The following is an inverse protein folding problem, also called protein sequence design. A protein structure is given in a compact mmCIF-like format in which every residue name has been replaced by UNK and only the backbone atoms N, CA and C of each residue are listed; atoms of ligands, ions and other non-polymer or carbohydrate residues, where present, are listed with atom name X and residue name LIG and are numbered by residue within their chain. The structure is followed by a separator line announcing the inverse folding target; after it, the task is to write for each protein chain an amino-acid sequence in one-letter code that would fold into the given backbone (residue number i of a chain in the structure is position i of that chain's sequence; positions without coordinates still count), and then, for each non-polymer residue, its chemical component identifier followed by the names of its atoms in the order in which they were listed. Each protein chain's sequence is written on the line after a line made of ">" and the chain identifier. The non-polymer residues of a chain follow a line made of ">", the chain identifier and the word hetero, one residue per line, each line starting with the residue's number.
data_IF_669746019601
#
_entry.id   IF_669746019601
#
_cell.length_a   1.000
_cell.length_b   1.000
_cell.length_c   1.000
_cell.angle_alpha   90.00
_cell.angle_beta   90.00
_cell.angle_gamma   90.00
#
_symmetry.space_group_name_H-M   'P 1'
#
loop_
_entity.id
_entity.type
_entity.pdbx_description
1 polymer ?
#
# COMPACT_ATOMS: atom_id res chain seq x y z
N UNK A 1 6.05 9.97 -22.76
CA UNK A 1 7.09 9.30 -21.75
C UNK A 1 7.51 8.34 -22.01
N UNK A 2 9.04 7.77 -22.53
CA UNK A 2 9.50 6.77 -22.07
C UNK A 2 8.81 5.54 -20.85
N UNK A 3 8.57 4.49 -20.81
CA UNK A 3 7.87 3.63 -19.41
C UNK A 3 9.41 3.26 -19.33
N UNK A 4 9.16 2.14 -17.75
CA UNK A 4 9.98 1.19 -17.49
C UNK A 4 10.48 0.76 -18.61
N UNK A 5 12.06 0.04 -18.44
CA UNK A 5 12.24 -0.96 -19.50
C UNK A 5 13.54 -2.18 -18.36
N UNK A 6 13.80 -3.21 -19.22
CA UNK A 6 14.55 -4.16 -18.96
C UNK A 6 14.86 -4.67 -17.58
N UNK A 7 15.51 -4.50 -16.68
CA UNK A 7 16.05 -4.76 -14.89
C UNK A 7 14.72 -3.93 -14.31
N UNK A 8 14.54 -2.54 -14.59
CA UNK A 8 13.33 -2.41 -13.82
C UNK A 8 12.60 -3.32 -13.91
N UNK A 9 11.91 -3.45 -15.23
CA UNK A 9 10.16 -4.25 -15.34
C UNK A 9 10.72 -5.67 -15.15
N UNK A 10 11.55 -6.43 -15.04
CA UNK A 10 12.07 -7.50 -14.53
C UNK A 10 11.94 -7.66 -13.21
N UNK A 11 12.24 -7.03 -12.64
CA UNK A 11 12.64 -6.67 -10.67
C UNK A 11 11.09 -6.19 -10.44
N UNK A 12 10.57 -5.55 -11.11
CA UNK A 12 9.04 -5.25 -10.57
C UNK A 12 7.81 -6.20 -10.99
N UNK A 13 8.10 -7.16 -11.59
CA UNK A 13 7.39 -8.06 -12.22
C UNK A 13 8.06 -9.84 -11.11
N UNK A 14 9.06 -9.79 -10.62
CA UNK A 14 9.31 -11.16 -10.06
C UNK A 14 9.20 -10.09 -8.94
N UNK A 15 9.15 -8.62 -8.02
CA UNK A 15 8.32 -8.32 -6.97
C UNK A 15 6.96 -8.43 -6.84
N UNK A 16 6.59 -8.32 -8.10
CA UNK A 16 4.81 -8.27 -7.92
C UNK A 16 4.11 -9.94 -7.13
N UNK A 17 5.08 -11.20 -8.02
CA UNK A 17 5.06 -12.48 -7.77
C UNK A 17 5.56 -12.80 -6.42
N UNK A 18 6.37 -12.02 -5.68
CA UNK A 18 6.97 -12.58 -4.75
C UNK A 18 6.61 -11.79 -3.55
N UNK A 19 6.29 -10.49 -3.44
CA UNK A 19 5.96 -9.45 -2.42
C UNK A 19 5.21 -10.46 -0.96
N UNK A 20 3.95 -10.56 -0.81
CA UNK A 20 3.86 -11.28 -0.31
C UNK A 20 4.04 -13.12 0.26
N UNK A 21 5.23 -13.60 -0.45
CA UNK A 21 5.83 -14.88 -0.23
C UNK A 21 5.76 -15.70 0.99
N UNK A 22 5.88 -14.35 2.55
CA UNK A 22 6.09 -14.42 3.81
C UNK A 22 4.88 -15.24 4.08
N UNK A 23 3.87 -14.50 3.56
CA UNK A 23 2.47 -15.02 4.17
C UNK A 23 1.78 -16.22 4.38
N UNK A 24 2.62 -17.03 3.57
CA UNK A 24 2.21 -18.64 3.38
C UNK A 24 3.11 -19.29 4.72
N UNK A 25 4.27 -18.77 5.31
CA UNK A 25 4.96 -19.02 6.38
C UNK A 25 4.47 -18.68 7.69
N UNK A 26 4.00 -17.27 7.64
CA UNK A 26 3.45 -16.62 8.43
C UNK A 26 2.10 -17.38 9.15
N UNK A 27 1.51 -17.84 7.77
CA UNK A 27 0.01 -18.46 8.60
C UNK A 27 0.45 -19.85 8.78
N UNK A 28 1.10 -20.62 8.33
CA UNK A 28 1.72 -21.73 8.46
C UNK A 28 2.09 -21.87 10.20
N UNK A 29 3.17 -21.13 10.49
CA UNK A 29 3.28 -21.11 11.89
C UNK A 29 2.68 -20.58 12.94
N UNK A 30 2.03 -18.73 12.76
CA UNK A 30 1.64 -18.52 13.92
C UNK A 30 0.15 -18.49 13.41
N UNK A 31 -0.57 -18.87 12.65
CA UNK A 31 -1.92 -18.96 12.40
C UNK A 31 -2.64 -17.86 12.37
N UNK A 32 -2.13 -16.98 11.58
CA UNK A 32 -2.48 -15.47 11.63
C UNK A 32 -1.95 -14.92 10.42
N UNK A 33 -2.38 -13.76 9.33
CA UNK A 33 -2.15 -12.13 8.68
C UNK A 33 -1.46 -11.36 9.54
N UNK A 34 -1.94 -11.05 10.74
CA UNK A 34 -1.41 -9.59 11.68
C UNK A 34 -0.06 -10.12 11.86
N UNK A 35 0.94 -9.15 11.42
CA UNK A 35 2.07 -8.34 11.43
C UNK A 35 2.29 -8.12 12.99
N UNK A 36 1.89 -7.48 13.75
CA UNK A 36 1.73 -7.11 14.75
C UNK A 36 1.35 -8.34 16.20
N UNK A 37 0.52 -9.07 15.63
CA UNK A 37 0.94 -10.73 16.68
C UNK A 37 1.72 -11.76 15.91
N UNK A 38 2.74 -11.31 15.24
CA UNK A 38 3.70 -12.54 14.23
C UNK A 38 4.38 -12.07 14.29
N UNK A 39 5.06 -11.98 12.84
CA UNK A 39 6.22 -11.20 12.10
C UNK A 39 6.07 -10.78 10.80
N UNK A 40 6.76 -9.42 10.82
CA UNK A 40 6.51 -8.65 9.31
C UNK A 40 7.02 -9.27 8.27
N UNK A 41 5.40 -9.43 7.17
CA UNK A 41 5.96 -10.48 6.05
C UNK A 41 6.81 -10.06 5.18
N UNK A 42 7.03 -8.66 5.24
CA UNK A 42 7.99 -8.29 4.57
C UNK A 42 9.29 -8.96 4.05
N UNK A 43 9.60 -9.07 5.79
CA UNK A 43 10.85 -9.41 6.30
C UNK A 43 10.78 -10.83 6.04
N UNK A 44 9.82 -11.48 6.63
CA UNK A 44 9.70 -12.55 6.45
C UNK A 44 9.66 -13.25 5.37
N UNK A 45 9.27 -12.47 4.28
CA UNK A 45 9.20 -13.12 2.92
C UNK A 45 10.66 -13.04 1.98
N UNK A 46 11.16 -11.94 2.69
CA UNK A 46 12.89 -11.39 2.08
C UNK A 46 13.79 -12.52 2.47
N UNK A 47 13.55 -13.12 3.96
CA UNK A 47 13.97 -14.22 3.93
C UNK A 47 14.23 -15.75 3.83
N UNK A 48 12.52 -15.99 3.21
CA UNK A 48 12.11 -17.27 2.82
C UNK A 48 13.17 -17.36 1.18
N UNK A 49 13.03 -16.13 0.67
CA UNK A 49 13.78 -16.57 -0.77
C UNK A 49 15.30 -16.08 -0.17
N UNK A 50 15.99 -16.16 0.81
CA UNK A 50 17.04 -16.35 1.21
C UNK A 50 17.69 -17.83 1.78
N UNK A 51 17.06 -18.65 2.19
CA UNK A 51 17.17 -19.62 1.99
C UNK A 51 17.65 -20.72 1.14
N UNK A 52 18.51 -21.37 1.59
CA UNK A 52 19.37 -22.27 0.33
C UNK A 52 18.00 -23.45 0.25
N UNK A 53 17.09 -24.03 0.99
CA UNK A 53 16.43 -24.78 0.91
C UNK A 53 15.03 -24.47 -0.26
N UNK A 54 15.14 -23.33 -0.50
CA UNK A 54 14.29 -22.45 -1.04
C UNK A 54 14.74 -21.82 -2.37
N UNK A 55 16.14 -21.96 -3.01
CA UNK A 55 17.23 -21.80 -3.40
C UNK A 55 16.59 -21.78 -5.08
N UNK A 56 15.68 -22.94 -5.57
CA UNK A 56 14.94 -23.09 -6.75
C UNK A 56 13.79 -22.19 -7.17
N UNK A 57 13.51 -21.29 -6.06
CA UNK A 57 12.27 -20.46 -6.20
C UNK A 57 12.75 -18.67 -7.65
N UNK A 58 13.88 -19.23 -7.19
CA UNK A 58 14.88 -18.27 -8.00
C UNK A 58 15.96 -18.33 -8.86
N UNK A 59 15.74 -19.69 -9.05
CA UNK A 59 16.66 -20.43 -10.31
C UNK A 59 16.50 -19.44 -11.42
N UNK A 60 18.21 -19.57 -11.78
CA UNK A 60 18.39 -18.98 -12.95
C UNK A 60 18.79 -17.53 -12.50
N UNK A 61 17.97 -16.85 -11.95
CA UNK A 61 18.23 -15.11 -11.58
C UNK A 61 19.76 -15.36 -10.57
N UNK A 62 20.66 -13.77 -11.00
CA UNK A 62 21.69 -14.09 -11.06
C UNK A 62 21.72 -13.71 -9.37
N UNK A 63 22.93 -13.63 -8.85
CA UNK A 63 22.98 -12.90 -7.05
C UNK A 63 22.82 -11.93 -7.15
N UNK A 64 23.18 -10.66 -7.92
CA UNK A 64 22.77 -9.23 -8.09
C UNK A 64 20.78 -9.22 -7.77
N UNK A 65 20.51 -9.70 -9.16
CA UNK A 65 19.01 -9.79 -8.94
C UNK A 65 18.03 -10.39 -7.90
N UNK A 66 19.16 -11.28 -7.31
CA UNK A 66 18.26 -12.03 -6.10
C UNK A 66 18.70 -10.84 -5.13
N UNK A 67 19.07 -10.31 -4.82
CA UNK A 67 19.59 -9.09 -3.42
C UNK A 67 19.01 -7.92 -3.70
N UNK A 68 18.54 -7.61 -5.23
CA UNK A 68 17.76 -6.36 -5.49
C UNK A 68 16.08 -7.13 -5.13
N UNK A 69 15.70 -8.05 -5.74
CA UNK A 69 14.67 -8.78 -5.31
C UNK A 69 13.93 -9.15 -3.90
N UNK A 70 15.07 -9.00 -3.30
CA UNK A 70 14.44 -9.51 -1.75
C UNK A 70 14.60 -8.08 -1.26
N UNK A 71 15.29 -7.02 -1.21
CA UNK A 71 15.34 -5.70 -1.27
C UNK A 71 13.59 -5.16 -1.31
N UNK A 72 13.41 -5.45 -2.79
CA UNK A 72 11.80 -5.28 -3.37
C UNK A 72 11.00 -6.13 -2.26
N UNK A 73 10.96 -7.10 -1.68
CA UNK A 73 9.86 -8.24 -0.65
C UNK A 73 10.08 -7.29 -0.21
N UNK A 74 11.47 -7.34 1.31
CA UNK A 74 11.50 -6.94 2.49
C UNK A 74 11.03 -5.32 2.56
N UNK A 75 10.65 -4.52 1.29
CA UNK A 75 10.34 -3.22 1.78
C UNK A 75 8.70 -2.94 1.52
N UNK A 76 8.49 -3.70 0.76
CA UNK A 76 7.19 -3.52 -0.27
C UNK A 76 6.18 -3.31 0.75
N UNK A 77 5.84 -3.51 2.19
CA UNK A 77 5.15 -3.07 3.43
C UNK A 77 5.13 -1.97 4.30
N UNK A 78 6.62 -1.75 4.04
CA UNK A 78 7.48 -0.52 5.12
C UNK A 78 6.90 0.56 4.70
N UNK A 79 6.65 1.32 6.15
CA UNK A 79 6.54 2.76 6.51
C UNK A 79 6.99 3.60 5.80
N UNK A 80 8.08 3.75 5.68
CA UNK A 80 9.33 4.57 5.16
C UNK A 80 10.01 3.42 4.08
N UNK A 81 10.49 3.82 3.28
CA UNK A 81 11.86 3.69 2.02
C UNK A 81 13.18 4.20 2.55
N UNK A 82 14.16 3.70 2.47
CA UNK A 82 15.73 3.80 2.94
C UNK A 82 16.04 5.03 1.22
N UNK A 83 16.65 5.96 1.59
CA UNK A 83 17.10 6.55 0.45
C UNK A 83 18.32 5.94 0.17
N UNK A 84 18.86 6.29 -1.31
CA UNK A 84 20.16 5.48 -1.80
C UNK A 84 19.66 4.19 -2.55
N UNK A 85 18.77 3.62 -2.28
CA UNK A 85 18.74 2.40 -3.23
C UNK A 85 18.55 2.69 -4.60
N UNK A 86 19.08 1.58 -5.04
CA UNK A 86 19.75 1.40 -6.66
C UNK A 86 18.54 1.61 -7.53
N UNK A 87 18.61 2.62 -8.39
CA UNK A 87 17.76 3.01 -9.02
C UNK A 87 16.60 2.22 -9.55
N UNK A 88 17.09 0.83 -10.21
CA UNK A 88 16.38 -0.03 -10.75
C UNK A 88 15.05 -0.98 -10.10
N UNK A 89 15.95 -0.87 -8.48
CA UNK A 89 15.37 -1.53 -7.52
C UNK A 89 14.17 -0.67 -6.58
N UNK A 90 14.76 0.81 -6.54
CA UNK A 90 13.80 1.33 -6.27
C UNK A 90 12.99 1.69 -6.81
N UNK A 91 12.99 1.89 -8.41
CA UNK A 91 12.11 1.74 -9.62
C UNK A 91 10.93 0.95 -9.22
N UNK A 92 11.22 -0.47 -9.19
CA UNK A 92 10.69 -1.71 -8.95
C UNK A 92 9.92 -1.77 -8.00
N UNK A 93 10.91 -1.18 -6.27
CA UNK A 93 9.70 -1.15 -5.28
C UNK A 93 8.80 -0.43 -5.53
N UNK A 94 8.58 1.09 -5.79
CA UNK A 94 7.98 2.05 -5.83
C UNK A 94 6.75 1.37 -6.59
N UNK A 95 6.61 0.61 -8.10
CA UNK A 95 6.02 -0.17 -8.46
C UNK A 95 4.88 -0.87 -7.74
N UNK A 96 5.67 -1.87 -7.16
CA UNK A 96 5.03 -3.47 -6.78
C UNK A 96 3.94 -2.80 -5.39
N UNK A 97 4.58 -1.49 -4.33
CA UNK A 97 3.93 -0.58 -3.58
C UNK A 97 2.75 0.14 -4.17
N UNK A 98 2.79 0.46 -5.04
CA UNK A 98 1.65 0.88 -6.31
C UNK A 98 0.98 -0.12 -6.27
N UNK A 99 1.43 -0.56 -6.69
CA UNK A 99 -0.04 -1.57 -7.14
C UNK A 99 -0.66 -2.88 -6.61
N UNK A 100 0.35 -3.00 -5.37
CA UNK A 100 -0.11 -3.56 -4.14
C UNK A 100 -1.59 -2.66 -3.46
N UNK A 101 -0.80 -1.44 -3.65
CA UNK A 101 -2.71 -0.61 -2.81
C UNK A 101 -3.67 -0.64 -3.74
N UNK A 102 -2.92 -0.44 -4.92
CA UNK A 102 -4.55 -0.20 -5.73
C UNK A 102 -5.44 -1.68 -5.68
N UNK A 103 -4.73 -3.02 -5.62
CA UNK A 103 -5.06 -4.12 -5.68
C UNK A 103 -5.92 -4.18 -3.96
N UNK A 104 -5.22 -3.95 -2.97
CA UNK A 104 -5.66 -4.07 -1.36
C UNK A 104 -7.17 -2.87 -1.61
N UNK A 105 -7.02 -1.66 -2.13
CA UNK A 105 -8.12 -1.11 -2.53
C UNK A 105 -9.49 -1.43 -2.71
N UNK A 106 -9.10 -1.87 -4.09
CA UNK A 106 -10.06 -2.66 -4.91
C UNK A 106 -10.90 -4.08 -4.24
N UNK A 107 -10.10 -4.99 -3.29
CA UNK A 107 -11.03 -6.00 -2.38
C UNK A 107 -11.63 -5.32 -1.45
N UNK A 108 -11.12 -4.67 -0.67
CA UNK A 108 -11.58 -3.22 0.22
C UNK A 108 -12.72 -2.95 0.10
N UNK A 109 -13.20 -2.38 -0.86
CA UNK A 109 -14.07 -1.86 -1.59
C UNK A 109 -15.51 -2.77 -1.27
N UNK A 110 -14.97 -3.99 -1.90
CA UNK A 110 -16.14 -5.15 -1.20
C UNK A 110 -16.02 -5.70 -0.24
N UNK A 111 -15.28 -5.32 0.97
CA UNK A 111 -15.72 -5.65 2.28
C UNK A 111 -16.15 -4.32 2.93
N UNK A 112 -16.22 -3.27 2.45
CA UNK A 112 -16.67 -2.06 3.25
C UNK A 112 -17.91 -1.31 2.05
N UNK A 113 -18.39 -2.29 1.64
CA UNK A 113 -19.47 -1.35 0.89
C UNK A 113 -20.79 -1.49 2.23
N UNK A 114 -21.41 -0.57 1.89
CA UNK A 114 -23.03 -1.11 2.64
C UNK A 114 -23.53 -2.21 2.10
N UNK A 115 -24.12 -2.97 3.69
CA UNK A 115 -24.68 -4.42 3.78
C UNK A 115 -23.73 -5.29 3.33
N UNK A 116 -22.21 -4.99 3.42
CA UNK A 116 -21.23 -6.33 2.66
C UNK A 116 -21.25 -7.66 4.72
N UNK A 117 -21.16 -8.24 4.63
CA UNK A 117 -21.00 -9.14 5.89
C UNK A 117 -19.57 -8.74 6.78
N UNK A 118 -19.89 -8.38 7.87
CA UNK A 118 -18.80 -8.07 8.60
C UNK A 118 -17.52 -9.26 8.65
N UNK A 119 -17.08 -8.34 8.41
CA UNK A 119 -15.32 -9.81 8.48
C UNK A 119 -14.33 -9.09 9.62
N UNK A 120 -14.17 -9.73 10.77
CA UNK A 120 -13.31 -9.25 11.53
C UNK A 120 -12.07 -9.02 11.38
N UNK A 121 -10.95 -9.99 10.80
CA UNK A 121 -10.17 -10.36 10.20
C UNK A 121 -9.84 -9.27 8.88
N UNK A 122 -10.66 -9.07 8.12
CA UNK A 122 -10.73 -8.50 6.77
C UNK A 122 -10.91 -6.53 7.10
N UNK A 123 -11.37 -6.52 8.02
CA UNK A 123 -11.73 -5.01 8.67
C UNK A 123 -10.78 -4.85 10.04
N UNK A 124 -9.78 -5.44 10.39
CA UNK A 124 -8.44 -5.11 11.12
C UNK A 124 -9.30 -5.30 12.74
N UNK A 125 -10.11 -6.20 12.90
CA UNK A 125 -10.91 -5.94 14.21
C UNK A 125 -11.63 -4.64 14.77
N UNK A 126 -11.66 -3.42 13.50
CA UNK A 126 -12.10 -2.57 13.64
C UNK A 126 -13.55 -2.85 14.14
N UNK A 127 -14.46 -1.31 15.20
CA UNK A 127 -15.94 -1.66 15.31
C UNK A 127 -16.30 -1.16 13.83
N UNK A 128 -17.46 -2.07 13.53
CA UNK A 128 -18.58 -1.86 12.82
C UNK A 128 -19.32 -0.56 13.11
N UNK A 129 -19.26 0.55 12.68
CA UNK A 129 -20.78 1.42 13.15
C UNK A 129 -21.14 2.39 11.92
N UNK A 130 -21.53 2.45 11.19
CA UNK A 130 -22.72 3.35 10.35
C UNK A 130 -22.17 4.84 10.49
N UNK A 131 -22.24 5.54 11.21
CA UNK A 131 -22.00 6.67 11.71
C UNK A 131 -20.58 7.00 12.34
N UNK A 132 -20.05 6.12 12.99
CA UNK A 132 -18.82 6.57 13.78
C UNK A 132 -17.61 6.45 13.19
N UNK A 133 -17.07 7.43 13.65
CA UNK A 133 -15.24 7.07 13.15
C UNK A 133 -14.56 8.01 13.89
N UNK A 134 -13.16 8.49 14.06
CA UNK A 134 -12.31 8.98 15.05
C UNK A 134 -12.11 9.97 14.79
N UNK A 135 -11.72 11.68 14.77
CA UNK A 135 -11.85 12.61 14.21
C UNK A 135 -10.57 12.81 14.18
N UNK A 136 -9.45 12.28 15.20
CA UNK A 136 -8.01 12.62 14.98
C UNK A 136 -7.42 11.78 13.72
N UNK A 137 -8.18 10.42 13.22
CA UNK A 137 -7.87 9.93 12.15
C UNK A 137 -8.08 10.85 10.75
N UNK A 138 -9.66 11.09 10.90
CA UNK A 138 -9.48 12.36 9.50
C UNK A 138 -9.07 13.75 9.51
N UNK A 139 -8.43 14.35 10.70
CA UNK A 139 -7.03 15.07 10.88
C UNK A 139 -6.11 14.93 9.90
N UNK A 140 -5.36 13.56 10.74
CA UNK A 140 -4.16 13.04 10.14
C UNK A 140 -4.51 13.37 8.57
N UNK A 141 -5.34 12.51 7.86
CA UNK A 141 -6.04 12.43 6.45
C UNK A 141 -5.79 14.01 5.78
N UNK A 142 -6.37 14.72 6.37
CA UNK A 142 -6.90 16.22 5.66
C UNK A 142 -5.39 16.76 5.99
N UNK A 143 -4.66 16.62 6.63
CA UNK A 143 -3.31 17.01 6.91
C UNK A 143 -2.09 16.36 5.93
N UNK A 144 -2.31 15.53 5.31
CA UNK A 144 -1.91 14.71 4.53
C UNK A 144 -0.34 13.66 5.22
N UNK A 145 -0.86 13.09 6.53
CA UNK A 145 0.08 12.42 7.39
C UNK A 145 -0.38 11.10 7.48
N UNK A 146 0.44 10.37 7.28
CA UNK A 146 0.34 9.04 7.66
C UNK A 146 -0.75 8.61 8.76
N UNK A 147 -1.49 8.19 8.56
CA UNK A 147 -2.86 7.45 9.16
C UNK A 147 -2.42 6.23 9.70
N UNK A 148 -2.15 6.53 11.31
CA UNK A 148 -1.23 5.79 12.50
C UNK A 148 -2.81 4.45 12.66
N UNK A 149 -2.60 3.35 12.32
CA UNK A 149 -3.30 2.03 12.65
C UNK A 149 -3.52 1.79 14.30
N UNK A 150 -2.97 2.24 15.03
CA UNK A 150 -3.78 2.34 16.06
C UNK A 150 -4.74 3.70 16.93
N UNK A 151 -4.64 4.44 16.12
CA UNK A 151 -5.42 5.46 16.56
C UNK A 151 -6.68 4.77 15.94
N UNK A 152 -6.79 4.05 15.32
CA UNK A 152 -8.17 3.40 14.35
C UNK A 152 -8.96 2.88 15.65
N UNK A 153 -10.20 2.70 15.63
CA UNK A 153 -11.30 2.42 16.16
C UNK A 153 -12.52 1.59 15.30
N UNK A 154 -12.71 2.62 14.10
CA UNK A 154 -14.27 2.31 13.28
C UNK A 154 -13.68 1.65 11.97
N UNK A 155 -14.78 1.21 11.50
CA UNK A 155 -14.55 0.18 9.86
C UNK A 155 -14.25 2.01 8.84
N UNK A 156 -14.92 2.87 9.59
CA UNK A 156 -14.66 3.95 8.82
C UNK A 156 -13.74 4.68 9.02
N UNK A 157 -12.72 4.56 10.03
CA UNK A 157 -11.29 4.73 10.07
C UNK A 157 -10.03 4.32 8.54
N UNK A 158 -11.07 3.15 8.94
CA UNK A 158 -10.36 2.55 7.10
C UNK A 158 -10.59 2.64 6.33
N UNK A 159 -11.72 2.67 5.89
CA UNK A 159 -12.07 3.84 4.91
C UNK A 159 -11.23 5.11 4.59
N UNK A 160 -11.11 5.92 5.61
CA UNK A 160 -10.22 7.07 5.46
C UNK A 160 -8.74 6.62 5.22
N UNK A 161 -8.65 5.62 6.07
CA UNK A 161 -6.80 5.37 5.49
C UNK A 161 -6.79 4.87 4.32
N UNK A 162 -7.94 4.15 3.48
CA UNK A 162 -7.70 3.70 2.17
C UNK A 162 -7.83 5.27 0.96
N UNK A 163 -8.88 5.96 1.79
CA UNK A 163 -8.80 7.40 0.91
C UNK A 163 -7.49 7.96 0.81
N UNK A 164 -6.86 7.59 2.19
CA UNK A 164 -5.40 8.68 1.82
C UNK A 164 -4.53 8.21 1.42
N UNK A 165 -4.28 7.20 0.33
CA UNK A 165 -3.66 6.48 -0.21
C UNK A 165 -3.42 6.93 -1.59
N UNK A 166 -4.63 7.77 -2.19
CA UNK A 166 -4.59 8.84 -3.50
C UNK A 166 -3.24 9.51 -3.33
N UNK A 167 -2.85 10.16 -2.24
CA UNK A 167 -1.97 10.71 -1.91
C UNK A 167 -0.56 10.15 -1.84
N UNK A 168 -0.44 8.84 -1.37
CA UNK A 168 1.01 8.04 -1.44
C UNK A 168 1.30 7.67 -2.95
N UNK A 169 0.22 7.46 -3.68
CA UNK A 169 0.59 6.78 -4.80
C UNK A 169 1.47 7.62 -5.43
N UNK A 170 3.01 6.69 -6.02
CA UNK A 170 4.28 7.66 -6.30
C UNK A 170 3.84 8.00 -7.80
N UNK A 171 3.51 7.30 -9.02
CA UNK A 171 3.49 7.37 -10.24
C UNK A 171 2.09 7.86 -11.01
N UNK A 172 1.92 8.78 -11.84
CA UNK A 172 0.67 9.45 -12.29
C UNK A 172 -0.30 8.54 -12.81
N UNK A 173 0.54 7.37 -13.42
CA UNK A 173 0.00 6.06 -14.11
C UNK A 173 -1.36 5.43 -12.82
N UNK A 174 -0.31 5.34 -11.43
CA UNK A 174 -1.18 4.70 -10.63
C UNK A 174 -1.89 5.47 -10.10
N UNK A 175 -1.88 7.04 -10.02
CA UNK A 175 -3.05 7.63 -9.56
C UNK A 175 -4.08 7.99 -10.81
N UNK A 176 -3.81 8.12 -11.99
CA UNK A 176 -4.98 7.60 -12.95
C UNK A 176 -5.76 6.39 -12.69
N UNK A 177 -5.21 5.30 -12.70
CA UNK A 177 -5.84 4.35 -12.73
C UNK A 177 -7.04 4.02 -11.33
N UNK A 178 -6.32 4.59 -10.29
CA UNK A 178 -7.12 5.35 -9.13
C UNK A 178 -8.52 5.95 -9.00
N UNK A 179 -8.00 6.88 -10.15
CA UNK A 179 -9.17 7.85 -10.30
C UNK A 179 -10.39 6.88 -11.84
N UNK A 180 -9.41 6.57 -12.10
CA UNK A 180 -10.62 5.50 -13.28
C UNK A 180 -11.66 4.52 -12.92
N UNK A 181 -10.67 3.97 -11.76
CA UNK A 181 -11.80 3.01 -10.99
C UNK A 181 -12.56 3.10 -9.94
N UNK A 182 -12.77 4.70 -9.81
CA UNK A 182 -13.68 5.75 -9.00
C UNK A 182 -13.74 4.85 -7.61
N UNK A 183 -12.11 4.74 -7.06
CA UNK A 183 -12.20 3.97 -5.64
C UNK A 183 -12.48 5.00 -4.74
N UNK A 184 -11.77 6.12 -4.41
CA UNK A 184 -12.79 7.21 -3.51
C UNK A 184 -14.23 7.57 -3.69
N UNK A 185 -14.98 7.59 -4.52
CA UNK A 185 -16.14 7.46 -4.66
C UNK A 185 -16.80 6.42 -4.01
N UNK A 186 -16.17 4.89 -4.48
CA UNK A 186 -16.73 3.69 -3.84
C UNK A 186 -16.50 3.74 -2.13
N UNK A 187 -15.37 4.34 -2.17
CA UNK A 187 -14.74 4.18 -0.28
C UNK A 187 -15.98 5.41 0.45
N UNK A 188 -16.21 6.48 0.12
CA UNK A 188 -16.73 7.64 0.33
C UNK A 188 -18.03 7.12 0.86
N UNK A 189 -19.36 6.18 -0.23
CA UNK A 189 -20.31 5.74 -0.54
C UNK A 189 -19.85 5.21 1.16
N UNK A 190 -19.65 4.61 2.32
CA UNK A 190 -20.10 3.95 3.14
C UNK A 190 -19.82 4.66 4.39
N UNK A 191 -19.58 6.08 4.26
CA UNK A 191 -19.15 7.46 5.35
C UNK A 191 -20.47 8.36 5.60
N UNK A 192 -20.88 9.04 6.43
CA UNK A 192 -22.21 9.35 7.28
C UNK A 192 -21.94 10.55 6.12
N UNK A 193 -23.25 10.82 5.75
CA UNK A 193 -23.41 12.32 4.92
C UNK A 193 -23.48 13.63 5.92
N UNK A 194 -21.86 13.81 6.10
CA UNK A 194 -21.47 15.23 6.81
C UNK A 194 -20.47 16.01 6.45
N UNK A 195 -20.31 17.10 7.40
CA UNK A 195 -19.78 18.18 6.46
C UNK A 195 -18.17 18.16 5.93
N UNK A 196 -17.58 17.58 6.92
CA UNK A 196 -16.23 17.23 7.07
C UNK A 196 -15.74 16.41 5.97
N UNK A 197 -16.43 15.27 5.59
CA UNK A 197 -16.43 14.52 4.56
C UNK A 197 -16.47 15.13 3.01
N UNK A 198 -16.97 16.21 3.22
CA UNK A 198 -16.91 17.37 1.75
C UNK A 198 -15.22 17.70 1.61
N UNK A 199 -14.73 18.21 2.87
CA UNK A 199 -13.29 18.56 2.75
C UNK A 199 -12.44 17.49 2.66
N UNK A 200 -12.88 16.33 2.57
CA UNK A 200 -12.31 14.78 2.78
C UNK A 200 -12.26 14.70 0.77
N UNK A 201 -13.46 15.00 0.15
CA UNK A 201 -13.71 15.14 -1.16
C UNK A 201 -12.44 15.78 -1.97
N UNK A 202 -12.58 17.02 -1.74
CA UNK A 202 -12.01 17.93 -1.79
C UNK A 202 -10.30 17.78 -2.29
N UNK A 203 -9.78 17.27 -0.71
CA UNK A 203 -8.50 16.96 -0.57
C UNK A 203 -8.27 15.72 -1.34
N UNK A 204 -8.78 15.00 -1.66
CA UNK A 204 -8.84 13.33 -2.37
C UNK A 204 -8.77 14.41 -4.21
N UNK A 205 -9.72 15.15 -4.72
CA UNK A 205 -9.68 15.24 -5.56
C UNK A 205 -8.18 16.45 -6.13
N UNK A 206 -7.86 17.16 -4.79
CA UNK A 206 -6.71 18.29 -5.15
C UNK A 206 -5.31 17.50 -4.57
N UNK A 207 -5.36 16.33 -4.58
CA UNK A 207 -4.06 15.15 -4.20
C UNK A 207 -4.29 14.36 -5.63
N UNK A 208 -5.08 14.26 -6.53
CA UNK A 208 -5.04 13.23 -7.15
C UNK A 208 -4.80 13.99 -8.45
N UNK A 209 -4.81 15.19 -8.87
CA UNK A 209 -4.86 16.67 -9.92
C UNK A 209 -2.72 17.06 -9.64
N UNK A 210 -2.72 17.31 -8.16
CA UNK A 210 -1.31 18.09 -7.67
C UNK A 210 -0.07 17.50 -8.28
N UNK A 211 -0.03 16.20 -8.45
CA UNK A 211 1.40 15.63 -8.66
C UNK A 211 1.32 15.41 -10.17
N UNK A 212 0.80 15.79 -11.07
CA UNK A 212 0.63 15.60 -12.53
C UNK A 212 1.49 16.46 -13.41
N UNK A 213 2.21 17.32 -12.07
CA UNK A 213 3.53 18.97 -12.90
C UNK A 213 4.93 18.25 -12.23
N UNK A 214 5.13 17.67 -10.89
CA UNK A 214 6.43 17.33 -10.77
C UNK A 214 7.06 16.40 -11.13
N UNK A 215 6.88 16.07 -12.71
CA UNK A 215 8.43 15.55 -13.01
C UNK A 215 9.42 16.34 -13.83
N UNK A 216 10.35 17.04 -12.39
CA UNK A 216 11.43 18.06 -13.36
C UNK A 216 11.84 18.63 -11.90
N UNK A 217 12.69 17.59 -10.82
CA UNK A 217 13.02 18.85 -9.58
C UNK A 217 13.44 17.52 -8.38
N UNK A 218 14.82 17.00 -8.38
CA UNK A 218 15.35 16.45 -7.37
C UNK A 218 15.60 17.79 -6.31
N UNK A 219 14.69 18.45 -5.24
CA UNK A 219 15.27 19.22 -4.55
C UNK A 219 15.33 18.50 -2.62
N UNK A 220 16.38 18.08 -2.44
CA UNK A 220 17.16 18.22 -1.45
C UNK A 220 16.79 19.80 -0.62
N UNK A 221 16.01 19.18 0.87
CA UNK A 221 16.35 19.96 2.12
C UNK A 221 16.63 19.59 3.33
N UNK A 222 17.75 19.93 3.52
CA UNK A 222 18.44 19.36 4.77
C UNK A 222 17.79 20.24 5.43
N UNK A 223 16.92 20.53 6.73
CA UNK A 223 17.63 20.87 8.15
C UNK A 223 16.78 20.17 9.45
#
# INVERSE_FOLDING_TARGET
>A
AAGFRGRTVELALAGALFHDVGRFEQYAVFKTYSDRKSLDHGDLGAEVLARPENADLTEGLDVAFRADLRKVVGLHNKRLVPDGLEPDTDAALRVVRDADKLDIVAVMIEHLRPGAPYNPVVCLHLDPDPTSYTPAVLAQVLEGRDVRYQDMRWTNDFRLLLCSWAGALTFPASRKRYAERKFSESLLVGLPARKEFQALREWIARTLCQNSVESGGHHVRHS
#
